data_IF_822696295696
#
_entry.id   IF_822696295696
#
_cell.length_a   1.000
_cell.length_b   1.000
_cell.length_c   1.000
_cell.angle_alpha   90.00
_cell.angle_beta   90.00
_cell.angle_gamma   90.00
#
_symmetry.space_group_name_H-M   'P 1'
#
loop_
_entity.id
_entity.type
_entity.pdbx_description
1 polymer ?
#
# COMPACT_ATOMS: atom_id res chain seq x y z
N UNK A 1 17.25 -18.83 1.31
CA UNK A 1 16.36 -17.40 1.13
C UNK A 1 16.89 -16.35 0.89
N UNK A 2 16.03 -15.50 -0.20
CA UNK A 2 17.12 -14.40 -0.83
C UNK A 2 16.96 -13.08 0.03
N UNK A 3 17.76 -12.48 -0.23
CA UNK A 3 18.09 -10.94 1.09
C UNK A 3 17.60 -9.83 -0.22
N UNK A 4 16.69 -10.33 -0.90
CA UNK A 4 16.14 -8.93 -1.38
C UNK A 4 15.45 -8.33 -0.63
N UNK A 5 16.03 -6.69 -0.50
CA UNK A 5 15.38 -5.48 -0.32
C UNK A 5 13.65 -4.41 -0.99
N UNK A 6 12.93 -4.31 -0.62
CA UNK A 6 12.26 -3.47 -0.98
C UNK A 6 12.85 -2.30 -1.37
N UNK A 7 13.69 -1.38 -1.09
CA UNK A 7 14.66 -0.81 -1.75
C UNK A 7 15.34 -1.20 -3.23
N UNK A 8 15.47 -2.34 -3.25
CA UNK A 8 16.43 -3.16 -4.37
C UNK A 8 15.03 -3.34 -5.75
N UNK A 9 13.58 -2.65 -5.33
CA UNK A 9 13.04 -2.96 -6.61
C UNK A 9 12.63 -1.20 -6.44
N UNK A 10 11.98 -0.50 -5.67
CA UNK A 10 11.77 0.87 -6.04
C UNK A 10 12.25 1.44 -4.82
N UNK A 11 11.82 3.23 -4.73
CA UNK A 11 12.71 3.85 -3.99
C UNK A 11 11.71 4.24 -2.94
N UNK A 12 10.79 3.25 -2.17
CA UNK A 12 10.19 3.13 -1.15
C UNK A 12 10.56 2.50 -0.11
N UNK A 13 10.72 3.42 1.17
CA UNK A 13 11.49 3.11 2.42
C UNK A 13 10.56 2.35 3.63
N UNK A 14 11.57 1.75 4.20
CA UNK A 14 10.76 1.06 5.43
C UNK A 14 9.71 1.83 6.36
N UNK A 15 10.69 2.74 6.58
CA UNK A 15 10.16 4.17 7.12
C UNK A 15 8.50 4.29 6.79
N UNK A 16 8.57 4.80 5.59
CA UNK A 16 7.36 4.84 4.79
C UNK A 16 6.24 3.66 5.17
N UNK A 17 6.57 2.66 5.25
CA UNK A 17 5.98 1.10 5.22
C UNK A 17 5.17 1.40 7.10
N UNK A 18 5.85 1.02 7.49
CA UNK A 18 6.01 1.46 9.05
C UNK A 18 4.99 2.18 9.60
N UNK A 19 5.14 3.68 8.91
CA UNK A 19 4.14 4.91 9.07
C UNK A 19 3.00 4.64 8.72
N UNK A 20 2.79 4.31 7.53
CA UNK A 20 1.84 3.57 7.02
C UNK A 20 0.63 2.95 7.89
N UNK A 21 1.43 1.74 8.19
CA UNK A 21 0.88 0.54 8.76
C UNK A 21 0.35 1.00 10.60
N UNK A 22 1.33 1.65 11.06
CA UNK A 22 0.85 2.38 12.04
C UNK A 22 0.18 3.41 12.14
N UNK A 23 -0.15 3.91 11.02
CA UNK A 23 -1.16 5.37 11.29
C UNK A 23 -2.39 4.41 10.63
N UNK A 24 -2.67 3.37 9.69
CA UNK A 24 -3.90 2.73 9.69
C UNK A 24 -4.24 2.21 10.43
N UNK A 25 -3.42 1.36 11.48
CA UNK A 25 -3.91 1.02 13.13
C UNK A 25 -4.53 2.05 13.90
N UNK A 26 -4.01 3.16 14.00
CA UNK A 26 -4.61 4.16 14.64
C UNK A 26 -6.12 4.74 14.25
N UNK A 27 -6.26 4.76 13.17
CA UNK A 27 -7.33 5.06 12.21
C UNK A 27 -8.54 4.48 12.22
N UNK A 28 -8.00 3.00 12.28
CA UNK A 28 -8.83 1.82 12.72
C UNK A 28 -9.46 2.06 13.92
N UNK A 29 -8.78 2.29 15.01
CA UNK A 29 -9.27 2.49 16.97
C UNK A 29 -9.70 3.52 16.09
N UNK A 30 -9.76 4.85 15.85
CA UNK A 30 -10.42 5.99 16.12
C UNK A 30 -12.18 5.72 14.93
N UNK A 31 -12.18 4.48 14.14
CA UNK A 31 -13.24 4.10 13.81
C UNK A 31 -14.11 3.47 14.06
N UNK A 32 -13.35 2.48 15.26
CA UNK A 32 -14.21 1.89 16.21
C UNK A 32 -14.44 2.74 17.32
N UNK A 33 -13.81 3.61 17.85
CA UNK A 33 -14.66 4.54 18.84
C UNK A 33 -15.50 5.38 18.21
N UNK A 34 -15.56 6.11 16.99
CA UNK A 34 -16.73 6.89 16.52
C UNK A 34 -17.91 5.50 16.41
N UNK A 35 -17.83 4.68 16.01
CA UNK A 35 -18.89 3.26 15.64
C UNK A 35 -19.62 3.45 17.38
N UNK A 36 -18.64 2.96 18.18
CA UNK A 36 -19.43 3.37 19.89
C UNK A 36 -20.25 4.21 20.42
N UNK A 37 -19.84 5.63 19.57
CA UNK A 37 -20.52 6.75 19.61
C UNK A 37 -21.78 6.67 19.04
N UNK A 38 -22.70 6.04 18.85
CA UNK A 38 -23.77 5.70 18.54
C UNK A 38 -25.28 6.35 19.32
N UNK A 39 -24.91 5.86 20.44
CA UNK A 39 -25.84 5.82 21.62
C UNK A 39 -25.77 7.49 22.40
N UNK A 40 -24.48 7.97 22.46
CA UNK A 40 -24.05 9.12 23.44
C UNK A 40 -23.41 9.81 22.49
N UNK A 41 -24.25 10.62 21.58
CA UNK A 41 -23.64 12.03 20.84
C UNK A 41 -23.50 13.09 21.36
N UNK A 42 -22.03 13.21 22.09
CA UNK A 42 -21.48 14.18 22.71
C UNK A 42 -20.67 15.50 21.26
N UNK A 43 -20.99 16.82 21.24
CA UNK A 43 -20.33 17.30 19.92
C UNK A 43 -18.89 17.70 20.68
N UNK A 44 -18.64 17.87 21.52
CA UNK A 44 -17.21 18.19 22.21
C UNK A 44 -16.38 16.76 21.89
N UNK A 45 -16.76 15.96 22.15
CA UNK A 45 -15.61 14.28 21.80
C UNK A 45 -16.32 14.01 20.41
N UNK A 46 -17.16 14.21 19.40
CA UNK A 46 -16.98 14.07 18.30
C UNK A 46 -16.27 15.18 17.44
N UNK A 47 -15.84 16.38 17.91
CA UNK A 47 -15.16 17.28 17.95
C UNK A 47 -13.61 17.03 18.23
N UNK A 48 -13.26 16.51 19.21
CA UNK A 48 -11.76 15.70 19.73
C UNK A 48 -11.76 14.84 18.71
N UNK A 49 -12.16 13.56 18.54
CA UNK A 49 -12.43 12.36 17.61
C UNK A 49 -11.92 13.02 15.80
N UNK A 50 -12.85 14.03 15.67
CA UNK A 50 -12.50 14.62 14.18
C UNK A 50 -11.32 15.17 14.48
N UNK A 51 -10.53 15.78 15.23
CA UNK A 51 -8.96 16.40 15.27
C UNK A 51 -8.21 15.28 15.18
N UNK A 52 -8.32 14.37 15.80
CA UNK A 52 -7.14 13.28 15.52
C UNK A 52 -7.27 12.67 14.43
N UNK A 53 -8.61 12.18 14.14
CA UNK A 53 -8.57 11.41 12.97
C UNK A 53 -8.06 12.22 11.97
N UNK A 54 -7.97 13.61 11.40
CA UNK A 54 -7.24 14.54 10.78
C UNK A 54 -6.05 14.37 10.55
N UNK A 55 -5.66 14.24 11.89
CA UNK A 55 -4.02 14.41 12.18
C UNK A 55 -3.56 13.22 11.47
N UNK A 56 -3.94 11.92 11.70
CA UNK A 56 -3.40 10.43 11.09
C UNK A 56 -4.00 10.89 9.88
N UNK A 57 -4.81 11.25 9.08
CA UNK A 57 -5.43 11.43 8.05
C UNK A 57 -4.53 12.49 6.98
N UNK A 58 -3.63 13.12 7.84
CA UNK A 58 -2.40 14.18 7.21
C UNK A 58 -1.30 13.21 7.04
N UNK A 59 -1.18 12.71 7.56
CA UNK A 59 -0.21 11.34 7.76
C UNK A 59 -0.12 10.73 6.62
N UNK A 60 -1.50 9.89 6.62
CA UNK A 60 -1.55 8.61 6.08
C UNK A 60 -1.28 9.54 4.38
N UNK A 61 -2.40 10.52 4.12
CA UNK A 61 -2.07 11.36 2.73
C UNK A 61 -0.65 11.49 2.26
N UNK A 62 0.43 11.55 3.20
CA UNK A 62 1.35 11.96 2.46
C UNK A 62 2.39 10.54 2.37
N UNK A 63 1.50 9.63 2.99
CA UNK A 63 2.31 8.22 1.96
C UNK A 63 1.95 8.14 1.36
N UNK A 64 0.13 7.79 1.38
CA UNK A 64 -0.11 7.71 -0.10
C UNK A 64 0.29 8.22 -1.03
N UNK A 65 0.02 9.43 -0.73
CA UNK A 65 0.66 10.17 -2.63
C UNK A 65 2.06 9.44 -2.72
N UNK A 66 3.00 9.19 -1.91
CA UNK A 66 4.20 8.21 -2.49
C UNK A 66 4.07 6.91 -3.22
N UNK A 67 3.34 6.28 -2.44
CA UNK A 67 2.66 5.59 -3.03
C UNK A 67 1.76 5.04 -4.49
N UNK A 68 1.46 6.29 -4.65
CA UNK A 68 0.29 6.40 -5.88
C UNK A 68 1.18 6.77 -7.08
N UNK A 69 2.74 7.38 -6.63
CA UNK A 69 3.41 7.34 -7.83
C UNK A 69 3.67 6.49 -8.62
N UNK A 70 3.90 4.89 -8.08
CA UNK A 70 3.88 3.99 -8.62
C UNK A 70 2.89 2.91 -9.24
N UNK A 71 1.48 4.20 -9.71
CA UNK A 71 0.24 3.66 -10.15
C UNK A 71 0.28 3.96 -11.32
N UNK A 72 0.51 3.26 -12.24
CA UNK A 72 0.44 3.20 -13.74
C UNK A 72 -1.04 3.82 -14.33
N UNK A 73 -0.72 4.14 -15.42
CA UNK A 73 -2.27 4.28 -16.29
C UNK A 73 -3.53 3.32 -16.18
N UNK A 74 -2.77 1.83 -16.08
CA UNK A 74 -3.94 0.62 -15.88
C UNK A 74 -4.25 1.02 -14.59
N UNK A 75 -4.37 1.42 -13.74
CA UNK A 75 -4.11 1.77 -12.01
C UNK A 75 -3.86 0.47 -11.16
N UNK A 76 -3.03 -0.17 -11.89
CA UNK A 76 -2.14 -1.20 -11.81
C UNK A 76 -0.45 -0.68 -10.43
N UNK A 77 -0.08 -1.25 -10.11
CA UNK A 77 1.14 -0.51 -9.41
C UNK A 77 1.82 -1.48 -9.07
N UNK A 78 3.05 -1.10 -9.72
CA UNK A 78 4.65 -1.58 -10.05
C UNK A 78 4.85 -2.11 -11.47
N UNK A 79 4.15 -1.82 -12.49
CA UNK A 79 3.76 -2.61 -13.90
C UNK A 79 5.33 -2.17 -14.51
N UNK A 80 5.66 -0.86 -14.55
CA UNK A 80 6.75 -0.94 -15.23
C UNK A 80 8.05 -1.37 -14.23
N UNK A 81 8.14 -1.61 -13.24
CA UNK A 81 9.22 -2.05 -12.05
C UNK A 81 9.07 -3.59 -12.39
N UNK A 82 7.55 -4.06 -13.39
CA UNK A 82 8.05 -5.50 -13.78
C UNK A 82 8.39 -6.02 -14.87
N UNK A 83 8.39 -5.11 -15.79
CA UNK A 83 8.76 -5.01 -17.34
C UNK A 83 10.13 -4.89 -17.34
N UNK A 84 10.80 -4.04 -16.37
CA UNK A 84 12.14 -3.84 -16.18
C UNK A 84 12.77 -4.95 -15.46
N UNK A 85 11.91 -5.82 -14.55
CA UNK A 85 12.91 -6.87 -14.18
C UNK A 85 13.00 -8.16 -15.33
N UNK A 86 11.42 -8.43 -16.02
CA UNK A 86 11.63 -8.92 -17.02
C UNK A 86 12.49 -8.86 -18.24
N UNK A 87 12.99 -7.51 -18.30
CA UNK A 87 14.28 -6.73 -19.31
C UNK A 87 15.20 -7.98 -19.12
N UNK A 88 15.45 -7.55 -18.00
CA UNK A 88 16.34 -7.81 -17.43
C UNK A 88 17.24 -9.22 -17.11
N UNK A 89 15.81 -9.85 -16.64
CA UNK A 89 16.08 -11.47 -16.70
C UNK A 89 16.33 -12.18 -17.57
N UNK A 90 15.41 -11.23 -18.77
CA UNK A 90 15.65 -11.95 -20.53
C UNK A 90 17.43 -11.57 -20.96
N UNK A 91 17.98 -10.45 -20.45
CA UNK A 91 19.46 -10.18 -20.56
C UNK A 91 20.36 -11.32 -19.95
N UNK A 92 20.00 -11.51 -18.91
CA UNK A 92 20.60 -12.71 -18.34
C UNK A 92 20.51 -14.12 -18.76
N UNK A 93 19.25 -14.45 -19.58
CA UNK A 93 18.90 -15.56 -20.09
C UNK A 93 19.42 -15.59 -21.53
N UNK A 94 19.36 -15.23 -22.08
CA UNK A 94 20.79 -14.21 -23.23
C UNK A 94 21.34 -14.82 -23.40
N UNK A 95 22.54 -14.08 -22.22
CA UNK A 95 24.20 -14.38 -22.26
C UNK A 95 24.21 -15.52 -21.50
N UNK A 96 23.32 -16.47 -21.04
CA UNK A 96 23.36 -17.81 -20.15
C UNK A 96 24.04 -17.39 -19.06
N UNK A 97 23.82 -18.14 -18.23
CA UNK A 97 24.32 -18.34 -16.59
C UNK A 97 24.76 -19.74 -16.22
N UNK A 98 25.65 -19.68 -15.67
CA UNK A 98 25.77 -21.28 -14.95
C UNK A 98 25.23 -21.68 -13.34
N UNK A 99 24.34 -22.61 -13.40
CA UNK A 99 23.61 -22.52 -12.01
C UNK A 99 24.31 -24.46 -11.45
N UNK A 100 24.17 -23.66 -9.81
CA UNK A 100 24.46 -25.34 -9.56
C UNK A 100 23.21 -25.97 -8.90
N UNK A 101 23.14 -26.83 -9.61
CA UNK A 101 21.71 -28.16 -8.72
C UNK A 101 22.72 -28.90 -8.78
N UNK A 102 22.02 -29.80 -7.58
CA UNK A 102 22.58 -30.99 -6.90
C UNK A 102 24.27 -31.11 -7.19
N UNK A 103 25.13 -29.91 -7.04
CA UNK A 103 26.32 -30.32 -7.04
C UNK A 103 27.28 -29.93 -8.45
N UNK A 104 26.15 -30.09 -9.51
CA UNK A 104 26.44 -29.78 -10.99
C UNK A 104 26.55 -28.80 -11.44
N UNK A 105 27.30 -27.99 -12.07
CA UNK A 105 27.10 -27.23 -12.69
C UNK A 105 26.48 -27.35 -14.38
N UNK A 106 25.25 -26.60 -14.20
CA UNK A 106 24.32 -26.71 -15.32
C UNK A 106 24.60 -25.26 -16.12
N UNK A 107 24.98 -24.91 -16.91
CA UNK A 107 24.61 -23.83 -18.10
C UNK A 107 23.00 -23.89 -18.65
N UNK A 108 22.36 -22.77 -18.27
CA UNK A 108 20.97 -22.12 -18.28
C UNK A 108 21.19 -21.26 -19.38
N UNK A 109 20.28 -21.09 -20.38
CA UNK A 109 20.07 -19.82 -21.29
C UNK A 109 21.27 -20.43 -22.42
N UNK A 110 21.99 -18.79 -23.43
CA UNK A 110 22.82 -18.86 -24.49
C UNK A 110 21.52 -18.99 -25.69
N UNK A 111 20.40 -18.89 -25.16
CA UNK A 111 19.67 -19.58 -26.46
C UNK A 111 18.88 -18.10 -27.46
N UNK A 112 18.84 -18.55 -28.76
CA UNK A 112 17.64 -17.84 -29.50
C UNK A 112 16.72 -16.86 -28.30
N UNK A 113 16.28 -15.52 -29.07
CA UNK A 113 15.41 -14.87 -28.44
C UNK A 113 13.76 -15.21 -27.75
N UNK A 114 13.39 -16.08 -28.86
CA UNK A 114 12.20 -16.72 -28.96
C UNK A 114 12.05 -17.56 -27.90
N UNK A 115 12.90 -18.40 -27.34
CA UNK A 115 13.50 -19.37 -25.97
C UNK A 115 13.71 -18.49 -24.88
N UNK A 116 14.24 -17.71 -25.02
CA UNK A 116 14.35 -16.80 -23.54
C UNK A 116 13.31 -16.28 -23.13
N UNK A 117 12.45 -15.45 -24.00
CA UNK A 117 11.52 -15.29 -23.72
C UNK A 117 10.21 -16.09 -23.07
N UNK A 118 10.25 -17.15 -22.85
CA UNK A 118 9.62 -18.30 -22.24
C UNK A 118 10.49 -18.75 -20.73
N UNK A 119 11.88 -18.86 -20.95
CA UNK A 119 12.57 -19.36 -19.56
C UNK A 119 13.04 -18.59 -18.58
N UNK A 120 12.61 -16.75 -19.37
CA UNK A 120 13.13 -15.72 -18.36
C UNK A 120 11.84 -16.14 -17.20
N UNK A 121 11.03 -16.64 -17.23
CA UNK A 121 10.36 -16.25 -15.68
C UNK A 121 10.43 -17.74 -14.86
N UNK A 122 10.82 -18.57 -15.38
CA UNK A 122 12.13 -19.70 -14.64
C UNK A 122 13.24 -19.22 -13.82
N UNK A 123 13.75 -18.25 -14.46
CA UNK A 123 15.22 -17.52 -13.72
C UNK A 123 14.71 -16.82 -12.43
N UNK A 124 15.46 -17.29 -11.20
CA UNK A 124 15.93 -17.61 -9.85
C UNK A 124 15.39 -15.57 -9.20
N UNK A 125 16.62 -14.87 -10.63
CA UNK A 125 16.52 -13.73 -10.47
C UNK A 125 15.25 -13.10 -10.63
N UNK A 126 14.46 -13.35 -11.72
CA UNK A 126 13.07 -12.75 -11.93
C UNK A 126 11.73 -13.21 -10.71
N UNK A 127 12.19 -14.60 -10.30
CA UNK A 127 10.89 -15.03 -9.45
C UNK A 127 11.17 -14.41 -8.07
N UNK A 128 12.13 -14.36 -7.28
CA UNK A 128 12.76 -13.38 -6.37
C UNK A 128 11.74 -12.04 -6.25
N UNK A 129 12.23 -11.63 -7.22
CA UNK A 129 11.81 -10.15 -7.26
C UNK A 129 9.80 -9.61 -7.58
N UNK A 130 9.50 -10.64 -8.71
CA UNK A 130 8.30 -10.68 -8.54
C UNK A 130 7.60 -11.34 -7.70
N UNK A 131 8.21 -12.44 -6.52
CA UNK A 131 7.53 -12.72 -5.15
C UNK A 131 7.39 -11.29 -4.29
N UNK A 132 8.22 -10.31 -4.25
CA UNK A 132 8.66 -9.50 -3.38
C UNK A 132 7.68 -8.43 -3.65
N UNK A 133 7.83 -8.12 -4.94
CA UNK A 133 6.77 -6.94 -5.99
C UNK A 133 5.14 -7.16 -5.58
N UNK A 134 4.32 -8.52 -5.85
CA UNK A 134 3.58 -8.71 -5.40
C UNK A 134 3.49 -8.76 -3.83
N UNK A 135 3.61 -8.84 -2.77
CA UNK A 135 3.74 -8.78 -1.38
C UNK A 135 3.57 -6.99 -1.30
N UNK A 136 4.37 -6.04 -2.21
CA UNK A 136 4.63 -4.62 -1.72
C UNK A 136 3.46 -4.25 -2.60
N UNK A 137 2.53 -4.86 -3.76
CA UNK A 137 1.85 -4.04 -4.34
C UNK A 137 0.47 -4.77 -4.00
N UNK A 138 0.25 -5.67 -2.90
CA UNK A 138 -0.59 -6.18 -2.13
C UNK A 138 -0.84 -4.94 -1.06
N UNK A 139 0.18 -4.95 -0.30
CA UNK A 139 0.11 -3.53 0.72
C UNK A 139 -0.16 -2.35 -0.11
N UNK A 140 0.11 -2.01 -1.27
CA UNK A 140 -0.26 -0.20 -1.93
C UNK A 140 -1.72 -0.52 -1.86
N UNK A 141 -2.43 -1.83 -2.70
CA UNK A 141 -3.62 -1.88 -2.53
C UNK A 141 -4.56 -1.34 -1.28
N UNK A 142 -4.09 -2.40 -0.56
CA UNK A 142 -4.59 -2.10 0.74
C UNK A 142 -4.72 -0.75 1.27
N UNK A 143 -3.26 0.16 1.15
CA UNK A 143 -3.13 1.51 1.51
C UNK A 143 -4.09 2.27 0.92
N UNK A 144 -4.12 2.01 -0.52
CA UNK A 144 -5.56 2.94 -1.53
C UNK A 144 -6.76 2.70 -0.78
N UNK A 145 -7.24 1.27 -0.27
CA UNK A 145 -8.63 1.01 -0.14
C UNK A 145 -8.89 1.51 0.93
N UNK A 146 -7.96 1.10 2.06
CA UNK A 146 -8.18 1.92 3.96
C UNK A 146 -8.34 3.49 3.18
N UNK A 147 -7.63 4.55 2.76
CA UNK A 147 -7.09 5.95 2.33
C UNK A 147 -8.70 5.91 1.60
N UNK A 148 -9.18 5.29 0.70
CA UNK A 148 -10.77 5.67 0.61
C UNK A 148 -11.46 5.78 1.80
N UNK A 149 -11.32 4.65 2.60
CA UNK A 149 -12.84 4.30 3.26
C UNK A 149 -12.52 5.28 4.85
N UNK A 150 -11.63 5.75 5.08
CA UNK A 150 -11.19 7.04 6.26
C UNK A 150 -11.75 8.11 5.68
N UNK A 151 -11.20 8.44 4.39
CA UNK A 151 -12.00 9.65 3.60
C UNK A 151 -13.34 9.81 4.26
N UNK A 152 -13.96 8.66 3.59
CA UNK A 152 -15.66 8.86 3.83
C UNK A 152 -15.97 8.73 5.04
N UNK A 153 -15.49 7.75 6.32
CA UNK A 153 -15.56 8.09 7.45
C UNK A 153 -15.35 9.42 7.93
N UNK A 154 -14.04 10.21 7.94
CA UNK A 154 -14.07 11.23 8.15
C UNK A 154 -15.09 12.52 7.62
N UNK A 155 -15.71 11.79 6.52
CA UNK A 155 -17.12 13.02 6.35
C UNK A 155 -18.10 12.32 6.91
N UNK A 156 -18.31 11.19 7.46
CA UNK A 156 -19.52 11.04 8.20
C UNK A 156 -19.24 11.62 9.11
N UNK A 157 -18.20 11.71 10.36
CA UNK A 157 -18.29 12.17 11.16
C UNK A 157 -18.32 13.80 11.35
N UNK A 158 -17.44 14.53 10.25
CA UNK A 158 -18.08 16.33 10.25
C UNK A 158 -19.85 15.90 9.89
N UNK A 159 -20.15 15.35 9.27
CA UNK A 159 -21.93 15.43 8.94
C UNK A 159 -22.90 15.47 9.94
N UNK A 160 -22.05 13.85 11.17
CA UNK A 160 -22.45 13.52 12.45
C UNK A 160 -22.47 15.21 13.61
N UNK A 161 -21.19 15.42 13.01
CA UNK A 161 -20.99 16.85 14.40
C UNK A 161 -22.36 18.21 13.75
N UNK A 162 -22.46 18.71 12.47
CA UNK A 162 -23.15 19.48 11.92
C UNK A 162 -24.72 19.22 12.49
N UNK A 163 -24.73 18.05 12.34
CA UNK A 163 -26.12 17.27 12.78
C UNK A 163 -26.87 17.75 13.83
N UNK A 164 -25.83 17.20 15.53
CA UNK A 164 -25.49 17.37 16.77
C UNK A 164 -25.85 18.51 17.44
N UNK A 165 -24.42 19.07 16.87
CA UNK A 165 -24.19 20.68 17.35
C UNK A 165 -25.59 21.19 17.34
N UNK A 166 -26.25 21.48 16.31
CA UNK A 166 -27.69 21.98 15.48
C UNK A 166 -28.85 22.04 16.59
N UNK A 167 -29.23 20.59 17.32
CA UNK A 167 -29.68 19.68 17.75
C UNK A 167 -29.41 20.19 19.37
N UNK A 168 -28.46 20.32 19.73
CA UNK A 168 -27.77 20.57 20.81
C UNK A 168 -28.03 22.32 21.08
N UNK A 169 -27.64 23.00 20.35
CA UNK A 169 -28.24 24.42 20.38
C UNK A 169 -29.43 24.83 20.43
N UNK A 170 -30.07 24.06 19.61
CA UNK A 170 -31.95 24.28 20.06
C UNK A 170 -32.60 23.61 20.91
N UNK A 171 -31.73 23.19 21.55
CA UNK A 171 -32.19 21.84 22.87
C UNK A 171 -31.56 23.08 24.17
N UNK A 172 -30.97 24.08 23.93
CA UNK A 172 -30.74 24.97 24.89
C UNK A 172 -31.17 25.99 24.70
N UNK A 173 -31.54 26.52 23.29
CA UNK A 173 -32.77 27.60 23.57
C UNK A 173 -34.43 27.44 23.70
N UNK A 174 -34.88 26.58 24.05
CA UNK A 174 -36.15 25.91 23.77
C UNK A 174 -36.16 25.42 25.68
N UNK A 175 -35.92 26.12 26.35
CA UNK A 175 -35.83 25.91 27.56
C UNK A 175 -35.78 27.81 27.90
#
# INVERSE_FOLDING_TARGET
MSKIKVSDLIDFKVEDYNLAKSTMEELDVLCDTYSAMVEVLDPNKLDELKRRFVSHMSTLTNVYSKIKAYKGANHTYLEDTRKEFKAQAFKIVRQGYTEKVEGKDIKIGGVGATEANVTVYDVPYYKERISLMEDLKAFFIKVDEKFKFYTTVLQLIQQTISIVSKDYEYSRYSK
#
